data_IF_082024363386
#
_entry.id   IF_082024363386
#
_cell.length_a   1.000
_cell.length_b   1.000
_cell.length_c   1.000
_cell.angle_alpha   90.00
_cell.angle_beta   90.00
_cell.angle_gamma   90.00
#
_symmetry.space_group_name_H-M   'P 1'
#
loop_
_entity.id
_entity.type
_entity.pdbx_description
1 polymer ?
#
# COMPACT_ATOMS: atom_id res chain seq x y z
N UNK A 1 -11.78 -24.06 -2.71
CA UNK A 1 -12.66 -23.70 -1.47
C UNK A 1 -12.05 -22.93 -0.74
N UNK A 2 -10.54 -23.14 0.28
CA UNK A 2 -9.90 -23.10 1.32
C UNK A 2 -9.82 -20.95 1.01
N UNK A 3 -10.06 -20.57 0.01
CA UNK A 3 -9.55 -19.27 0.38
C UNK A 3 -10.67 -18.26 0.46
N UNK A 4 -11.74 -18.72 -0.01
CA UNK A 4 -12.94 -18.07 0.44
C UNK A 4 -13.42 -18.03 1.88
N UNK A 5 -13.70 -19.36 2.45
CA UNK A 5 -13.79 -19.98 3.65
C UNK A 5 -13.04 -18.92 4.74
N UNK A 6 -11.20 -18.94 4.45
CA UNK A 6 -10.55 -18.48 5.51
C UNK A 6 -10.93 -16.70 5.12
N UNK A 7 -11.07 -16.49 4.08
CA UNK A 7 -11.64 -14.74 3.81
C UNK A 7 -12.48 -14.57 4.92
N UNK A 8 -13.70 -15.60 4.64
CA UNK A 8 -14.85 -15.24 5.86
C UNK A 8 -14.65 -15.05 6.70
N UNK A 9 -14.06 -16.02 7.11
CA UNK A 9 -13.79 -16.38 9.11
C UNK A 9 -12.80 -14.96 9.12
N UNK A 10 -11.82 -14.59 8.45
CA UNK A 10 -10.83 -13.01 8.66
C UNK A 10 -11.98 -11.76 8.34
N UNK A 11 -12.65 -11.85 7.74
CA UNK A 11 -13.35 -10.56 6.98
C UNK A 11 -15.12 -10.40 7.88
N UNK A 12 -16.06 -11.26 8.62
CA UNK A 12 -16.75 -11.52 9.02
C UNK A 12 -17.01 -12.01 10.38
N UNK A 13 -15.88 -12.46 11.23
CA UNK A 13 -15.94 -13.11 12.12
C UNK A 13 -16.06 -11.88 13.42
N UNK A 14 -16.97 -10.94 13.63
CA UNK A 14 -16.50 -9.71 14.21
C UNK A 14 -16.79 -10.19 15.79
N UNK A 15 -17.24 -10.86 16.59
CA UNK A 15 -17.46 -11.51 18.19
C UNK A 15 -16.70 -12.39 18.37
N UNK A 16 -15.70 -13.22 17.80
CA UNK A 16 -15.11 -14.38 18.16
C UNK A 16 -13.47 -13.97 18.28
N UNK A 17 -13.01 -12.84 17.67
CA UNK A 17 -11.34 -12.93 17.07
C UNK A 17 -11.02 -10.95 17.13
N UNK A 18 -10.80 -10.86 18.47
CA UNK A 18 -10.43 -10.33 19.09
C UNK A 18 -8.73 -10.12 19.24
N UNK A 19 -8.19 -11.36 19.48
CA UNK A 19 -6.93 -11.63 18.52
C UNK A 19 -6.42 -11.56 17.81
N UNK A 20 -5.72 -10.16 17.42
CA UNK A 20 -4.73 -9.79 16.15
C UNK A 20 -3.53 -10.96 16.07
N UNK A 21 -3.14 -11.55 16.88
CA UNK A 21 -2.18 -12.66 16.69
C UNK A 21 -2.60 -13.93 15.84
N UNK A 22 -3.64 -14.39 16.66
CA UNK A 22 -4.50 -15.57 15.78
C UNK A 22 -4.51 -15.33 14.69
N UNK A 23 -5.48 -13.99 13.80
CA UNK A 23 -5.91 -14.00 13.18
C UNK A 23 -4.09 -13.63 11.96
N UNK A 24 -3.14 -13.58 12.52
CA UNK A 24 -2.30 -12.85 12.05
C UNK A 24 -1.74 -14.35 11.61
N UNK A 25 -2.14 -15.44 12.26
CA UNK A 25 -1.55 -17.12 12.11
C UNK A 25 -2.21 -17.52 11.31
N UNK A 26 -3.43 -17.72 11.02
CA UNK A 26 -3.97 -17.57 10.29
C UNK A 26 -3.62 -17.55 8.46
N UNK A 27 -3.32 -16.11 8.44
CA UNK A 27 -3.17 -15.53 7.47
C UNK A 27 -1.64 -16.41 7.14
N UNK A 28 -0.80 -15.95 7.87
CA UNK A 28 0.52 -16.42 7.65
C UNK A 28 0.37 -18.18 6.95
N UNK A 29 -0.30 -18.76 7.47
CA UNK A 29 -0.32 -20.17 6.87
C UNK A 29 -0.73 -20.48 5.22
N UNK A 30 -1.33 -18.99 4.53
CA UNK A 30 -2.08 -18.97 3.34
C UNK A 30 -0.32 -18.64 2.77
N UNK A 31 0.31 -19.38 1.54
CA UNK A 31 0.56 -19.51 0.90
C UNK A 31 0.90 -18.47 0.09
N UNK A 32 1.95 -17.44 -0.39
CA UNK A 32 1.77 -16.02 -1.10
C UNK A 32 1.02 -16.19 -2.61
N UNK A 33 1.66 -17.31 -2.95
CA UNK A 33 1.21 -17.61 -4.14
C UNK A 33 -0.19 -17.52 -4.24
N UNK A 34 -1.12 -18.04 -3.66
CA UNK A 34 -2.55 -18.18 -3.85
C UNK A 34 -3.29 -16.78 -2.72
N UNK A 35 -2.72 -15.76 -2.13
CA UNK A 35 -3.42 -14.32 -1.38
C UNK A 35 -3.35 -13.71 -3.10
N UNK A 36 -4.79 -13.20 -2.45
CA UNK A 36 -4.94 -12.30 -3.23
C UNK A 36 -5.13 -10.67 -2.59
N UNK A 37 -5.46 -9.92 -3.11
CA UNK A 37 -5.12 -8.31 -2.99
C UNK A 37 -5.57 -8.42 -1.43
N UNK A 38 -7.06 -8.28 -1.12
CA UNK A 38 -7.26 -8.45 -0.17
C UNK A 38 -6.86 -9.09 0.98
N UNK A 39 -6.41 -10.11 1.08
CA UNK A 39 -5.37 -10.79 1.94
C UNK A 39 -4.60 -10.42 2.14
N UNK A 40 -3.55 -9.71 1.22
CA UNK A 40 -2.22 -9.33 1.37
C UNK A 40 -2.45 -8.00 2.39
N UNK A 41 -3.76 -7.04 1.51
CA UNK A 41 -3.99 -5.62 2.48
C UNK A 41 -3.84 -6.36 4.07
N UNK A 42 -4.90 -7.02 4.54
CA UNK A 42 -5.40 -7.62 5.66
C UNK A 42 -3.93 -7.85 6.33
N UNK A 43 -2.94 -8.71 5.68
CA UNK A 43 -1.96 -9.39 6.53
C UNK A 43 -0.86 -7.82 6.36
N UNK A 44 -0.96 -6.75 5.63
CA UNK A 44 0.30 -5.59 5.54
C UNK A 44 -0.57 -5.14 7.25
N UNK A 45 -1.85 -4.75 7.37
CA UNK A 45 -2.23 -4.51 8.99
C UNK A 45 -1.94 -5.15 10.12
N UNK A 46 -2.35 -6.74 10.09
CA UNK A 46 -1.94 -7.42 11.08
C UNK A 46 -0.66 -7.29 11.11
N UNK A 47 0.50 -7.20 10.78
CA UNK A 47 1.89 -6.94 10.95
C UNK A 47 2.33 -5.56 11.30
N UNK A 48 1.63 -4.32 10.48
CA UNK A 48 1.68 -3.12 11.56
C UNK A 48 1.17 -2.61 12.78
N UNK A 49 0.32 -3.88 12.95
CA UNK A 49 -0.24 -4.03 14.73
C UNK A 49 0.65 -4.70 15.94
N UNK A 50 1.25 -5.54 15.01
CA UNK A 50 2.86 -6.26 15.66
C UNK A 50 3.85 -5.75 15.37
N UNK A 51 3.89 -4.79 14.97
CA UNK A 51 5.02 -3.74 14.78
C UNK A 51 6.27 -4.22 13.92
N UNK A 52 5.83 -5.65 13.11
CA UNK A 52 6.70 -5.84 12.19
C UNK A 52 6.74 -5.40 10.78
N UNK A 53 7.75 -4.21 10.69
CA UNK A 53 7.64 -3.22 9.64
C UNK A 53 8.42 -3.89 8.15
N UNK A 54 9.32 -4.99 8.03
CA UNK A 54 9.76 -5.51 7.21
C UNK A 54 8.64 -6.19 6.72
N UNK A 55 8.11 -7.37 7.43
CA UNK A 55 6.93 -8.47 6.61
C UNK A 55 5.78 -7.27 5.84
N UNK A 56 5.55 -5.92 6.38
CA UNK A 56 4.06 -5.02 6.42
C UNK A 56 4.55 -4.06 5.06
N UNK A 57 5.21 -3.79 4.87
CA UNK A 57 6.29 -3.62 3.52
C UNK A 57 6.23 -4.15 2.42
N UNK A 58 6.53 -5.55 2.70
CA UNK A 58 6.56 -6.45 1.11
C UNK A 58 5.12 -6.78 1.20
N UNK A 59 4.24 -7.07 2.33
CA UNK A 59 2.94 -7.33 1.81
C UNK A 59 1.61 -6.09 1.14
N UNK A 60 2.83 -4.83 1.48
CA UNK A 60 1.94 -3.88 0.25
C UNK A 60 2.84 -3.82 -1.04
N UNK A 61 3.95 -3.68 -1.09
CA UNK A 61 4.34 -3.49 -2.20
C UNK A 61 3.64 -4.86 -3.37
N UNK A 62 3.31 -5.95 -2.56
CA UNK A 62 2.34 -7.40 -3.77
C UNK A 62 1.17 -6.61 -3.77
N UNK A 63 0.56 -6.07 -2.77
CA UNK A 63 -0.80 -5.15 -2.89
C UNK A 63 -0.82 -4.16 -4.22
N UNK A 64 0.13 -3.57 -4.65
CA UNK A 64 0.78 -2.54 -5.89
C UNK A 64 0.72 -3.61 -7.13
N UNK A 65 1.67 -4.43 -6.97
CA UNK A 65 2.04 -5.71 -7.94
C UNK A 65 0.58 -6.08 -8.70
N UNK A 66 -0.31 -6.41 -7.43
CA UNK A 66 -1.91 -6.95 -8.01
C UNK A 66 -3.00 -5.74 -8.68
N UNK A 67 -2.41 -4.24 -8.42
CA UNK A 67 -3.54 -3.01 -8.23
C UNK A 67 -2.74 -1.86 -8.08
N UNK A 68 -2.18 -1.52 -8.68
CA UNK A 68 -1.47 -0.08 -8.61
C UNK A 68 -2.34 1.01 -7.85
N UNK A 69 -3.55 1.28 -7.74
CA UNK A 69 -4.48 2.22 -7.50
C UNK A 69 -4.99 2.10 -6.01
N UNK A 70 -4.52 1.43 -5.32
CA UNK A 70 -4.57 1.25 -3.87
C UNK A 70 -4.36 1.96 -3.08
N UNK A 71 -4.72 2.72 -2.82
CA UNK A 71 -4.43 4.17 -2.46
C UNK A 71 -3.86 3.99 -0.63
N UNK A 72 -4.69 3.28 -0.08
CA UNK A 72 -4.71 2.40 1.31
C UNK A 72 -2.60 1.91 1.68
N UNK A 73 -2.72 1.43 0.32
CA UNK A 73 -1.20 0.75 0.56
C UNK A 73 0.09 2.00 0.22
N UNK A 74 -0.76 2.24 -0.34
CA UNK A 74 0.31 3.34 -1.12
C UNK A 74 1.07 4.64 0.43
N UNK A 75 -0.48 5.04 1.20
CA UNK A 75 -0.07 5.56 2.41
C UNK A 75 0.64 5.05 3.25
N UNK A 76 -0.35 3.46 3.99
CA UNK A 76 0.81 2.30 4.56
C UNK A 76 2.15 2.34 3.97
N UNK A 77 2.80 2.24 2.72
CA UNK A 77 4.47 2.12 2.78
C UNK A 77 4.83 3.50 2.86
N UNK A 78 4.16 4.62 2.78
CA UNK A 78 4.59 6.22 2.76
C UNK A 78 4.92 6.46 4.48
N UNK A 79 3.96 6.15 5.11
CA UNK A 79 3.90 6.01 6.61
C UNK A 79 5.61 5.12 7.42
N UNK A 80 5.51 3.94 6.30
CA UNK A 80 6.73 2.78 6.99
C UNK A 80 7.86 3.30 6.56
N UNK A 81 7.97 4.46 5.38
CA UNK A 81 9.13 5.01 5.47
C UNK A 81 9.83 4.91 3.95
N UNK A 82 8.89 4.12 3.15
CA UNK A 82 9.54 3.58 1.67
C UNK A 82 9.93 4.84 0.95
N UNK A 83 11.01 4.91 0.20
CA UNK A 83 10.87 6.24 -0.54
C UNK A 83 9.86 5.64 -2.19
N UNK A 84 9.60 7.53 -2.40
CA UNK A 84 8.62 7.53 -3.86
C UNK A 84 9.34 6.32 -4.58
N UNK A 85 10.51 6.92 -4.80
CA UNK A 85 11.57 6.16 -6.01
C UNK A 85 10.92 4.44 -5.91
N UNK A 86 10.95 3.94 -4.92
CA UNK A 86 10.99 2.74 -4.93
C UNK A 86 9.20 2.39 -4.87
N UNK A 87 8.40 3.06 -4.76
CA UNK A 87 7.11 2.90 -5.12
C UNK A 87 6.90 3.41 -6.49
N UNK A 88 6.99 4.42 -7.21
CA UNK A 88 7.18 4.62 -8.61
C UNK A 88 7.70 3.52 -9.56
N UNK A 89 8.67 2.81 -9.16
CA UNK A 89 9.05 1.21 -9.68
C UNK A 89 8.01 0.31 -9.83
N UNK A 90 6.98 0.17 -8.92
CA UNK A 90 5.90 -0.82 -9.00
C UNK A 90 4.41 -0.24 -9.53
N UNK A 91 4.92 0.89 -9.90
CA UNK A 91 3.65 2.08 -10.51
C UNK A 91 3.94 1.70 -12.33
N UNK A 92 2.38 1.86 -13.22
CA UNK A 92 2.76 1.74 -14.03
C UNK A 92 3.16 3.08 -14.53
N UNK A 93 4.97 3.03 -15.26
CA UNK A 93 5.43 3.84 -16.17
C UNK A 93 4.33 4.49 -17.19
N UNK A 94 4.09 5.68 -17.01
CA UNK A 94 3.62 6.71 -18.24
C UNK A 94 4.39 7.00 -19.17
N UNK A 95 4.32 6.42 -20.44
CA UNK A 95 6.04 6.67 -21.45
C UNK A 95 5.58 7.93 -21.28
N UNK A 96 6.83 8.86 -20.90
CA UNK A 96 7.45 10.78 -21.48
C UNK A 96 7.89 10.20 -22.90
N UNK A 97 6.75 10.69 -23.16
CA UNK A 97 7.01 10.76 -25.02
C UNK A 97 6.08 12.19 -25.54
N UNK A 98 6.76 13.62 -25.11
CA UNK A 98 6.55 14.28 -26.24
C UNK A 98 7.75 15.45 -25.19
N UNK A 99 8.55 16.04 -25.93
CA UNK A 99 9.18 17.40 -26.12
C UNK A 99 8.71 18.73 -26.33
N UNK A 100 6.99 18.78 -25.94
CA UNK A 100 6.45 20.15 -25.95
C UNK A 100 6.17 20.39 -24.35
N UNK A 101 6.50 21.39 -24.12
CA UNK A 101 6.25 22.39 -22.91
C UNK A 101 4.72 22.75 -22.68
N UNK A 102 4.33 21.75 -21.42
CA UNK A 102 2.68 21.94 -21.47
C UNK A 102 2.56 23.64 -20.97
N UNK A 103 1.79 23.94 -21.17
CA UNK A 103 1.05 25.14 -20.84
C UNK A 103 -0.60 24.31 -20.95
N UNK A 104 -0.93 24.13 -19.62
CA UNK A 104 -2.79 24.08 -19.53
C UNK A 104 -3.08 22.61 -19.64
N UNK A 105 -2.21 21.79 -19.89
CA UNK A 105 -3.34 19.96 -20.08
C UNK A 105 -2.80 19.19 -19.88
N UNK A 106 -1.90 19.25 -19.59
CA UNK A 106 -1.08 17.93 -19.37
C UNK A 106 -0.66 17.45 -17.71
N UNK A 107 -1.41 17.08 -16.71
CA UNK A 107 -1.20 16.72 -15.34
C UNK A 107 -2.24 15.82 -15.04
N UNK A 108 -3.19 15.17 -15.57
CA UNK A 108 -4.36 14.27 -15.43
C UNK A 108 -3.55 12.76 -15.19
N UNK A 109 -2.72 12.50 -15.98
CA UNK A 109 -2.21 10.79 -15.60
C UNK A 109 -1.34 10.93 -14.84
N UNK A 110 -0.84 11.88 -14.12
CA UNK A 110 0.54 11.36 -13.40
C UNK A 110 -0.21 11.99 -11.78
N UNK A 111 -1.81 11.98 -11.90
CA UNK A 111 -2.18 11.81 -9.78
C UNK A 111 -1.69 11.43 -9.54
N UNK A 112 -1.38 10.07 -9.45
CA UNK A 112 -0.80 8.53 -8.54
C UNK A 112 0.50 9.34 -8.62
N UNK A 113 1.08 9.53 -9.08
CA UNK A 113 2.79 9.44 -9.08
C UNK A 113 2.58 10.94 -8.18
N UNK A 114 2.22 12.11 -8.36
CA UNK A 114 1.53 13.23 -6.94
C UNK A 114 1.39 12.58 -6.35
N UNK A 115 0.68 11.72 -5.76
CA UNK A 115 -0.10 11.35 -4.40
C UNK A 115 1.09 10.30 -3.98
N UNK A 116 1.75 9.81 -4.46
CA UNK A 116 2.59 9.03 -3.81
C UNK A 116 4.06 10.55 -3.35
N UNK A 117 4.17 11.14 -4.06
CA UNK A 117 5.43 12.38 -3.44
C UNK A 117 4.49 13.05 -2.28
N UNK A 118 3.49 13.38 -2.28
CA UNK A 118 2.46 14.17 -1.30
C UNK A 118 2.75 13.22 0.13
N UNK A 119 2.02 11.65 -0.39
CA UNK A 119 2.54 11.15 0.90
C UNK A 119 3.49 10.72 1.79
N UNK A 120 4.60 10.69 0.53
CA UNK A 120 5.71 10.62 1.47
C UNK A 120 6.49 11.69 2.31
N UNK A 121 6.06 12.97 1.51
CA UNK A 121 6.75 14.36 2.32
C UNK A 121 5.69 14.59 3.32
N UNK A 122 4.32 14.15 3.70
CA UNK A 122 3.63 14.08 4.91
C UNK A 122 3.93 13.27 5.86
N UNK A 123 4.69 11.87 5.56
CA UNK A 123 4.79 10.97 6.18
C UNK A 123 6.09 11.41 7.10
N UNK A 124 7.23 12.17 6.47
CA UNK A 124 8.84 12.75 6.04
C UNK A 124 8.42 14.04 7.31
N UNK A 125 7.10 14.12 7.29
CA UNK A 125 7.09 15.41 8.35
C UNK A 125 7.71 17.07 7.46
N UNK A 126 8.18 16.67 6.45
CA UNK A 126 8.71 17.59 5.67
C UNK A 126 7.97 19.24 5.04
N UNK A 127 6.60 18.96 5.23
CA UNK A 127 5.96 19.82 5.18
C UNK A 127 5.77 20.98 5.27
N UNK A 128 6.19 21.00 6.93
CA UNK A 128 6.22 22.12 7.60
C UNK A 128 6.89 23.37 7.41
N UNK A 129 8.24 22.50 6.31
CA UNK A 129 9.28 23.83 5.59
C UNK A 129 8.43 25.24 4.66
N UNK A 130 7.14 25.03 4.89
CA UNK A 130 6.28 25.83 4.27
C UNK A 130 5.69 26.87 4.84
N UNK A 131 6.20 26.80 6.32
CA UNK A 131 5.55 27.50 7.36
C UNK A 131 6.16 28.96 7.34
N UNK A 132 5.55 29.97 6.75
CA UNK A 132 5.15 31.52 6.28
C UNK A 132 7.05 31.83 6.22
N UNK A 133 7.03 32.40 5.08
CA UNK A 133 8.21 33.70 4.89
C UNK A 133 7.52 34.38 3.58
#
# INVERSE_FOLDING_TARGET
MCNKLVLFQALHGDALLRDKEYRRAIMEAIPSKVRNLQMNLLMGKLYRYSKHIRPSITCYKECLRHCPYVIEAITALAELGVQAKDIFLLLPQTPSRSGRPPFDQFESSRWLQRYVEAQCCIASNDYKGWSFL
#
